data_IF_851704533438
#
_entry.id   IF_851704533438
#
_cell.length_a   1.000
_cell.length_b   1.000
_cell.length_c   1.000
_cell.angle_alpha   90.00
_cell.angle_beta   90.00
_cell.angle_gamma   90.00
#
_symmetry.space_group_name_H-M   'P 1'
#
loop_
_entity.id
_entity.type
_entity.pdbx_description
1 polymer ?
#
# COMPACT_ATOMS: atom_id res chain seq x y z
N UNK A 1 -13.86 -17.86 25.59
CA UNK A 1 -12.99 -18.56 24.51
C UNK A 1 -12.53 -17.22 23.34
N UNK A 2 -11.35 -17.72 22.82
CA UNK A 2 -10.86 -16.65 21.81
C UNK A 2 -11.37 -17.62 20.65
N UNK A 3 -11.58 -16.27 19.41
CA UNK A 3 -12.53 -16.78 18.32
C UNK A 3 -11.39 -16.01 16.93
N UNK A 4 -11.82 -16.89 15.79
CA UNK A 4 -11.26 -16.31 14.42
C UNK A 4 -12.47 -16.36 13.35
N UNK A 5 -12.63 -15.63 12.43
CA UNK A 5 -13.68 -15.16 11.56
C UNK A 5 -13.33 -16.23 10.47
N UNK A 6 -12.15 -16.95 10.19
CA UNK A 6 -12.13 -17.34 9.16
C UNK A 6 -11.27 -18.74 10.19
N UNK A 7 -11.77 -20.18 9.27
CA UNK A 7 -11.07 -21.31 9.80
C UNK A 7 -9.87 -21.69 8.73
N UNK A 8 -9.27 -22.65 9.53
CA UNK A 8 -7.83 -22.78 9.89
C UNK A 8 -7.95 -24.33 8.98
N UNK A 9 -6.73 -24.41 8.02
CA UNK A 9 -6.40 -25.76 7.31
C UNK A 9 -6.03 -26.59 8.48
N UNK A 10 -6.65 -27.77 8.52
CA UNK A 10 -5.74 -28.93 9.50
C UNK A 10 -4.08 -28.40 9.63
N UNK A 11 -3.35 -28.25 10.31
CA UNK A 11 -2.15 -27.87 10.31
C UNK A 11 -1.74 -28.99 11.63
N UNK A 12 -0.48 -29.12 11.26
CA UNK A 12 0.77 -29.83 11.85
C UNK A 12 1.85 -29.36 12.15
N UNK A 13 2.51 -28.63 13.07
CA UNK A 13 3.39 -28.31 13.84
C UNK A 13 4.91 -29.33 13.94
N UNK A 14 5.88 -29.30 13.39
CA UNK A 14 7.16 -30.06 13.73
C UNK A 14 7.96 -29.35 13.48
N UNK A 15 9.63 -29.15 14.22
CA UNK A 15 10.64 -28.79 14.17
C UNK A 15 11.74 -30.13 14.22
N UNK A 16 12.91 -29.98 13.15
CA UNK A 16 14.10 -30.52 13.42
C UNK A 16 15.13 -30.13 14.12
N UNK A 17 14.85 -29.02 15.05
CA UNK A 17 15.68 -28.09 16.05
C UNK A 17 14.88 -27.97 17.76
N UNK A 18 13.74 -28.47 17.97
CA UNK A 18 13.45 -28.48 18.89
C UNK A 18 11.77 -28.98 19.32
N UNK A 19 11.45 -29.57 20.53
CA UNK A 19 10.11 -30.02 20.56
C UNK A 19 9.51 -28.75 20.26
N UNK A 20 8.53 -29.31 19.47
CA UNK A 20 7.11 -28.08 19.65
C UNK A 20 5.90 -28.36 20.66
N UNK A 21 5.69 -27.33 21.62
CA UNK A 21 4.67 -27.66 22.72
C UNK A 21 3.63 -27.27 21.95
N UNK A 22 2.12 -28.12 22.29
CA UNK A 22 0.86 -27.56 22.00
C UNK A 22 0.52 -26.73 23.16
N UNK A 23 -0.28 -26.09 22.97
CA UNK A 23 -0.78 -24.96 24.25
C UNK A 23 -2.47 -24.62 24.13
N UNK A 24 -2.50 -24.94 22.82
CA UNK A 24 -4.14 -24.67 22.81
C UNK A 24 -4.73 -25.42 21.94
N UNK A 25 -5.84 -26.25 21.46
CA UNK A 25 -6.73 -27.16 20.51
C UNK A 25 -7.96 -26.11 20.19
N UNK A 26 -8.33 -26.01 18.92
CA UNK A 26 -9.99 -25.84 18.85
C UNK A 26 -10.96 -26.71 19.48
N UNK A 27 -11.94 -26.17 19.79
CA UNK A 27 -12.82 -26.86 20.92
C UNK A 27 -13.87 -27.16 19.84
N UNK A 28 -14.37 -27.27 18.56
CA UNK A 28 -14.73 -27.62 17.95
C UNK A 28 -14.49 -28.82 17.42
N UNK A 29 -12.87 -29.01 16.89
CA UNK A 29 -12.46 -29.97 16.29
C UNK A 29 -11.80 -30.73 16.57
N UNK A 30 -10.77 -30.36 17.95
CA UNK A 30 -9.81 -30.69 18.84
C UNK A 30 -8.39 -30.68 18.34
N UNK A 31 -8.75 -30.00 16.72
CA UNK A 31 -7.42 -30.17 16.21
C UNK A 31 -6.64 -28.37 16.98
N UNK A 32 -5.00 -28.76 16.71
CA UNK A 32 -4.41 -28.04 17.55
C UNK A 32 -4.63 -26.37 16.74
N UNK A 33 -4.14 -25.80 17.92
CA UNK A 33 -4.49 -24.30 16.95
C UNK A 33 -3.60 -23.19 17.90
N UNK A 34 -2.53 -23.50 18.60
CA UNK A 34 -1.69 -22.78 19.11
C UNK A 34 -0.46 -23.51 19.67
N UNK A 35 0.82 -23.35 19.44
CA UNK A 35 1.89 -23.64 19.25
C UNK A 35 2.87 -23.18 20.19
N UNK A 36 4.29 -24.06 20.90
CA UNK A 36 5.18 -22.93 21.09
C UNK A 36 6.28 -23.78 20.67
N UNK A 37 7.32 -23.26 20.28
CA UNK A 37 8.69 -23.40 19.93
C UNK A 37 9.92 -22.19 20.44
N UNK A 38 10.89 -22.86 21.19
CA UNK A 38 12.23 -22.43 21.41
C UNK A 38 12.92 -22.31 19.89
N UNK A 39 13.34 -20.66 19.90
CA UNK A 39 14.29 -20.20 19.12
C UNK A 39 15.03 -18.94 19.19
N UNK A 40 16.25 -19.43 19.21
CA UNK A 40 17.39 -19.20 19.82
C UNK A 40 17.44 -18.56 21.35
N UNK A 41 17.58 -17.44 21.64
CA UNK A 41 17.66 -17.28 23.09
C UNK A 41 15.87 -17.08 23.36
N UNK A 42 14.68 -17.09 22.59
CA UNK A 42 13.50 -16.47 22.68
C UNK A 42 12.67 -17.94 22.35
N UNK A 43 11.27 -17.68 21.65
CA UNK A 43 10.50 -18.79 21.35
C UNK A 43 9.51 -18.09 20.30
N UNK A 44 8.84 -18.71 20.17
CA UNK A 44 7.98 -18.25 18.43
C UNK A 44 6.58 -19.07 19.02
N UNK A 45 5.49 -18.46 19.48
CA UNK A 45 4.12 -18.57 19.28
C UNK A 45 3.43 -18.46 17.96
N UNK A 46 2.92 -19.76 17.92
CA UNK A 46 2.47 -19.39 16.54
C UNK A 46 1.10 -20.42 16.30
N UNK A 47 0.37 -19.76 15.89
CA UNK A 47 -1.37 -19.80 15.67
C UNK A 47 -1.73 -19.73 13.79
N UNK A 48 -2.13 -20.86 13.46
CA UNK A 48 -2.82 -20.75 12.00
C UNK A 48 -4.11 -20.05 11.76
N UNK A 49 -4.57 -19.66 13.04
CA UNK A 49 -5.81 -18.80 12.66
C UNK A 49 -5.37 -17.16 12.67
N UNK A 50 -5.20 -17.17 11.60
CA UNK A 50 -4.74 -15.37 11.07
C UNK A 50 -6.06 -14.16 11.66
N UNK A 51 -6.80 -14.27 12.03
CA UNK A 51 -7.74 -13.38 12.37
C UNK A 51 -7.85 -13.37 14.02
N UNK A 52 -7.15 -14.02 14.54
CA UNK A 52 -7.55 -14.35 16.05
C UNK A 52 -6.89 -12.94 16.69
N UNK A 53 -6.17 -12.33 15.78
CA UNK A 53 -5.45 -10.56 17.01
C UNK A 53 -5.98 -9.70 15.03
N UNK A 54 -6.16 -9.98 14.66
CA UNK A 54 -6.73 -8.28 13.62
C UNK A 54 -7.49 -7.28 14.62
N UNK A 55 -7.34 -6.18 13.94
CA UNK A 55 -8.16 -4.73 14.49
C UNK A 55 -9.41 -5.06 14.84
N UNK A 56 -10.44 -5.78 13.71
CA UNK A 56 -11.72 -6.17 14.04
C UNK A 56 -11.81 -7.13 15.14
N UNK A 57 -11.12 -8.11 15.37
CA UNK A 57 -11.85 -9.31 16.75
C UNK A 57 -11.02 -9.19 17.48
N UNK A 58 -9.88 -8.41 17.48
CA UNK A 58 -9.05 -8.12 18.98
C UNK A 58 -9.69 -7.86 20.22
N UNK A 59 -10.64 -7.26 19.99
CA UNK A 59 -11.32 -6.62 21.39
C UNK A 59 -12.67 -7.50 21.42
N UNK A 60 -12.92 -8.31 20.60
CA UNK A 60 -13.86 -9.77 20.86
C UNK A 60 -13.73 -10.86 21.58
N UNK A 61 -14.65 -10.92 22.74
CA UNK A 61 -14.88 -12.27 23.62
C UNK A 61 -13.18 -12.36 24.21
N UNK A 62 -12.42 -13.13 24.22
CA UNK A 62 -10.93 -13.34 24.78
C UNK A 62 -9.77 -13.45 24.19
N UNK A 63 -10.00 -12.72 22.99
CA UNK A 63 -8.99 -12.35 21.84
C UNK A 63 -7.84 -11.32 22.75
N UNK A 64 -8.28 -10.42 23.22
CA UNK A 64 -7.32 -9.62 23.68
C UNK A 64 -6.70 -10.04 24.75
N UNK A 65 -7.40 -11.15 25.96
CA UNK A 65 -6.84 -11.81 27.24
C UNK A 65 -5.96 -12.83 26.56
N UNK A 66 -6.26 -13.48 25.72
CA UNK A 66 -4.92 -14.01 24.70
C UNK A 66 -3.94 -13.80 24.81
N UNK A 67 -3.91 -12.87 24.02
CA UNK A 67 -2.79 -11.96 23.55
C UNK A 67 -2.04 -11.16 24.74
N UNK A 68 -2.84 -10.35 25.72
CA UNK A 68 -1.89 -10.19 26.96
C UNK A 68 -1.17 -11.29 27.74
N UNK A 69 -2.43 -12.43 27.76
CA UNK A 69 -1.43 -13.63 28.16
C UNK A 69 -0.25 -13.95 27.64
N UNK A 70 -0.34 -14.44 26.41
CA UNK A 70 0.71 -13.96 25.64
C UNK A 70 1.93 -13.16 26.07
N UNK A 71 1.68 -12.13 25.73
CA UNK A 71 2.72 -10.79 26.11
C UNK A 71 3.44 -11.04 27.20
N UNK A 72 2.69 -11.10 28.74
CA UNK A 72 2.65 -11.19 29.99
C UNK A 72 3.81 -12.07 29.87
N UNK A 73 3.70 -13.25 29.75
CA UNK A 73 4.03 -14.32 29.82
C UNK A 73 5.66 -14.33 28.93
N UNK A 74 5.69 -13.94 28.11
CA UNK A 74 7.31 -14.20 26.46
C UNK A 74 7.58 -12.43 27.48
N UNK A 75 7.49 -11.20 27.85
CA UNK A 75 7.85 -10.39 28.27
C UNK A 75 8.81 -10.21 29.35
N UNK A 76 10.39 -10.10 29.34
CA UNK A 76 11.30 -9.95 30.58
C UNK A 76 10.65 -8.62 31.08
N UNK A 77 11.76 -8.11 32.34
CA UNK A 77 11.06 -6.99 33.22
C UNK A 77 11.38 -5.46 32.01
N UNK A 78 11.99 -5.46 31.32
CA UNK A 78 12.43 -4.56 30.33
C UNK A 78 11.49 -4.67 28.58
N UNK A 79 10.81 -6.01 28.91
CA UNK A 79 10.34 -6.14 27.91
C UNK A 79 9.43 -4.88 26.68
N UNK A 80 9.48 -5.22 25.36
CA UNK A 80 8.49 -4.05 24.31
C UNK A 80 7.69 -4.56 23.66
N UNK A 81 6.15 -4.73 23.65
CA UNK A 81 5.86 -5.07 22.44
C UNK A 81 6.15 -4.45 20.93
N UNK A 82 6.15 -5.37 19.96
CA UNK A 82 6.15 -4.62 18.85
C UNK A 82 5.32 -5.62 17.72
N UNK A 83 4.44 -4.67 17.23
CA UNK A 83 3.37 -5.45 16.52
C UNK A 83 4.13 -4.97 14.97
N UNK A 84 4.25 -5.67 14.29
CA UNK A 84 4.15 -5.63 12.78
C UNK A 84 3.35 -6.13 12.35
N UNK A 85 2.32 -5.20 11.87
CA UNK A 85 1.47 -5.30 10.93
C UNK A 85 1.75 -4.76 9.79
N UNK A 86 2.86 -5.56 8.96
CA UNK A 86 3.14 -5.14 7.55
C UNK A 86 3.18 -6.30 6.62
N UNK A 87 2.99 -6.22 5.18
CA UNK A 87 3.38 -6.78 4.41
C UNK A 87 2.60 -8.44 3.93
N UNK A 88 1.47 -8.77 4.27
CA UNK A 88 1.32 -10.36 3.70
C UNK A 88 0.09 -9.40 3.12
N UNK A 89 -0.04 -9.22 1.85
CA UNK A 89 -0.92 -8.90 0.69
C UNK A 89 -2.20 -10.03 0.77
N UNK A 90 -2.46 -10.60 1.12
CA UNK A 90 -4.00 -11.33 1.93
C UNK A 90 -4.30 -10.33 3.14
N UNK A 91 -4.78 -8.84 2.26
CA UNK A 91 -5.67 -8.45 3.21
C UNK A 91 -7.54 -9.15 2.53
N UNK A 92 -8.01 -9.47 3.00
CA UNK A 92 -9.37 -9.78 2.63
C UNK A 92 -10.14 -9.07 2.48
N UNK A 93 -9.69 -7.45 2.34
CA UNK A 93 -10.64 -6.38 2.13
C UNK A 93 -10.37 -5.71 0.99
N UNK A 94 -9.05 -6.09 0.23
CA UNK A 94 -8.49 -5.82 -1.02
C UNK A 94 -9.08 -6.89 -2.39
N UNK A 95 -10.81 -6.77 -2.53
CA UNK A 95 -10.57 -7.58 -3.52
C UNK A 95 -10.96 -6.57 -5.00
N UNK A 96 -9.32 -7.15 -6.08
CA UNK A 96 -8.77 -6.10 -6.81
C UNK A 96 -10.10 -6.07 -8.02
N UNK A 97 -11.13 -7.56 -8.18
CA UNK A 97 -12.07 -7.14 -9.55
C UNK A 97 -12.77 -5.99 -9.04
N UNK A 98 -13.70 -5.92 -7.59
CA UNK A 98 -14.40 -5.04 -7.64
C UNK A 98 -14.08 -3.69 -7.52
N UNK A 99 -12.65 -3.48 -6.87
CA UNK A 99 -11.91 -2.11 -7.21
C UNK A 99 -11.87 -1.74 -8.51
N UNK A 100 -11.28 -2.53 -9.52
CA UNK A 100 -11.65 -2.24 -11.02
C UNK A 100 -12.47 -2.53 -11.40
N UNK A 101 -13.99 -3.09 -11.28
CA UNK A 101 -14.95 -2.97 -11.68
C UNK A 101 -15.78 -1.83 -11.34
N UNK A 102 -15.24 -0.67 -10.26
CA UNK A 102 -15.76 0.14 -9.87
C UNK A 102 -16.22 1.27 -10.84
N UNK A 103 -17.71 1.51 -11.06
CA UNK A 103 -18.15 2.86 -11.71
C UNK A 103 -17.50 3.91 -11.37
N UNK A 104 -17.13 4.14 -10.43
CA UNK A 104 -16.83 5.69 -9.91
C UNK A 104 -15.14 5.52 -10.12
N UNK A 105 -14.20 4.72 -9.67
CA UNK A 105 -13.00 5.04 -10.46
C UNK A 105 -12.65 4.99 -11.69
N UNK A 106 -13.56 4.10 -12.78
CA UNK A 106 -13.59 4.54 -14.05
C UNK A 106 -14.49 6.36 -14.25
N UNK A 107 -14.94 6.66 -14.02
CA UNK A 107 -15.84 7.84 -13.45
C UNK A 107 -14.61 9.26 -13.84
N UNK A 108 -13.57 8.72 -12.45
CA UNK A 108 -12.54 9.47 -12.32
C UNK A 108 -11.51 9.55 -13.00
N UNK A 109 -11.19 8.52 -13.54
CA UNK A 109 -10.07 8.22 -14.43
C UNK A 109 -10.52 8.93 -15.60
N UNK A 110 -11.40 9.10 -16.08
CA UNK A 110 -12.49 9.91 -17.16
C UNK A 110 -12.30 10.91 -17.00
N UNK A 111 -12.84 11.49 -15.80
CA UNK A 111 -12.46 13.12 -15.77
C UNK A 111 -10.63 13.38 -15.31
N UNK A 112 -10.29 12.63 -15.29
CA UNK A 112 -8.55 13.31 -15.18
C UNK A 112 -7.95 13.43 -16.53
N UNK A 113 -8.25 12.39 -17.24
CA UNK A 113 -8.10 12.16 -18.55
C UNK A 113 -8.69 13.61 -19.41
N UNK A 114 -9.89 13.55 -18.99
CA UNK A 114 -10.88 14.90 -19.85
C UNK A 114 -10.11 15.90 -19.65
N UNK A 115 -9.75 16.18 -18.40
CA UNK A 115 -9.27 17.83 -17.66
C UNK A 115 -7.51 17.94 -18.15
N UNK A 116 -6.97 16.44 -18.16
CA UNK A 116 -5.21 16.64 -18.59
C UNK A 116 -5.74 17.14 -20.11
N UNK A 117 -6.71 16.10 -21.22
CA UNK A 117 -6.80 16.86 -22.44
C UNK A 117 -7.18 18.44 -23.21
N UNK A 118 -8.40 18.67 -22.11
CA UNK A 118 -8.74 20.03 -22.29
C UNK A 118 -7.19 20.98 -21.75
N UNK A 119 -6.36 20.95 -20.48
CA UNK A 119 -5.18 21.72 -20.71
C UNK A 119 -4.27 21.64 -21.74
N UNK A 120 -3.91 20.39 -22.24
CA UNK A 120 -3.02 20.09 -23.38
C UNK A 120 -3.42 21.38 -24.53
N UNK A 121 -4.58 21.08 -24.81
CA UNK A 121 -5.05 21.57 -25.88
C UNK A 121 -5.28 23.00 -26.05
N UNK A 122 -5.66 23.36 -24.98
CA UNK A 122 -6.35 24.79 -24.36
C UNK A 122 -4.68 26.08 -24.33
N UNK A 123 -3.54 24.67 -24.12
CA UNK A 123 -1.82 25.28 -23.87
C UNK A 123 -1.72 25.44 -25.14
N UNK A 124 -1.70 24.25 -26.08
CA UNK A 124 -1.60 24.57 -27.28
C UNK A 124 -1.86 26.20 -28.01
N UNK A 125 -3.42 26.21 -27.96
CA UNK A 125 -3.97 27.47 -28.68
C UNK A 125 -3.22 28.81 -28.55
N UNK A 126 -2.76 29.26 -27.51
CA UNK A 126 -1.90 30.07 -27.06
C UNK A 126 -1.11 30.69 -27.55
N UNK A 127 -0.16 29.62 -28.47
CA UNK A 127 1.32 29.53 -29.44
C UNK A 127 0.80 30.12 -30.82
N UNK A 128 -0.59 30.51 -31.37
CA UNK A 128 -0.15 31.01 -32.37
C UNK A 128 0.58 32.18 -32.46
N UNK A 129 1.97 32.28 -32.86
CA UNK A 129 2.21 33.35 -33.19
C UNK A 129 1.85 33.73 -34.37
N UNK A 130 1.56 35.06 -34.37
CA UNK A 130 0.96 35.88 -35.61
C UNK A 130 2.43 36.18 -35.87
N UNK A 131 3.02 35.37 -37.46
CA UNK A 131 3.92 36.15 -38.50
C UNK A 131 3.02 37.07 -38.94
N UNK A 132 2.92 38.46 -38.49
CA UNK A 132 3.07 39.92 -39.49
C UNK A 132 4.00 39.75 -40.56
N UNK A 133 3.37 39.25 -41.65
CA UNK A 133 4.10 39.67 -42.81
C UNK A 133 4.36 40.69 -43.21
N UNK A 134 5.80 41.09 -43.35
CA UNK A 134 6.73 41.87 -43.43
C UNK A 134 6.98 42.10 -45.04
N UNK A 135 6.31 42.93 -45.96
CA UNK A 135 7.03 42.56 -46.95
C UNK A 135 8.09 43.24 -46.91
N UNK A 136 9.41 42.50 -47.89
CA UNK A 136 10.69 43.28 -48.19
C UNK A 136 10.71 44.29 -49.07
N UNK A 137 10.47 45.39 -47.99
CA UNK A 137 10.57 46.56 -48.89
C UNK A 137 12.06 47.06 -49.15
N UNK A 138 12.65 47.31 -50.46
CA UNK A 138 13.92 47.46 -50.60
C UNK A 138 14.33 49.00 -49.78
N UNK A 139 13.25 49.89 -49.94
CA UNK A 139 13.74 50.93 -48.70
C UNK A 139 13.84 50.56 -47.34
N UNK A 140 13.64 49.70 -47.11
CA UNK A 140 14.09 49.91 -45.41
C UNK A 140 15.36 48.98 -45.57
N UNK A 141 16.06 48.32 -46.06
CA UNK A 141 17.11 47.72 -46.82
C UNK A 141 17.82 48.98 -47.29
N UNK A 142 18.34 49.62 -47.79
CA UNK A 142 18.93 50.55 -48.31
C UNK A 142 18.90 51.83 -47.21
N UNK A 143 17.93 52.01 -46.30
CA UNK A 143 17.95 52.59 -44.84
C UNK A 143 18.67 52.03 -43.72
N UNK A 144 18.32 50.87 -43.68
CA UNK A 144 19.21 49.89 -42.50
C UNK A 144 20.73 50.23 -42.89
N UNK A 145 21.28 49.38 -44.14
CA UNK A 145 22.38 49.45 -44.78
C UNK A 145 23.18 50.89 -44.73
N UNK A 146 22.17 52.14 -45.09
CA UNK A 146 22.51 53.24 -44.63
C UNK A 146 23.08 54.02 -43.91
N UNK A 147 22.57 53.80 -42.70
CA UNK A 147 22.56 53.77 -41.55
C UNK A 147 23.78 53.14 -40.85
N UNK A 148 23.74 51.93 -40.92
CA UNK A 148 24.94 51.25 -40.49
C UNK A 148 26.13 52.06 -40.88
N UNK A 149 26.69 52.18 -42.45
CA UNK A 149 27.51 52.93 -42.93
C UNK A 149 28.20 54.18 -42.39
N UNK A 150 26.77 55.15 -42.23
CA UNK A 150 27.27 56.22 -41.71
C UNK A 150 27.31 56.48 -40.54
N UNK A 151 27.47 55.38 -39.42
CA UNK A 151 27.67 55.41 -38.32
C UNK A 151 29.04 54.75 -37.79
N UNK A 152 29.67 53.55 -39.01
CA UNK A 152 30.96 53.26 -38.90
C UNK A 152 31.88 53.82 -39.32
N UNK A 153 32.14 54.96 -40.41
CA UNK A 153 33.05 55.61 -40.97
C UNK A 153 32.14 57.00 -40.20
#
# INVERSE_FOLDING_TARGET
MAVSEFPSVHWNASSDRAVVLELASDHASGVPALWLLPYGDGQIVFSPYGSVFTNKLLGERDNARLLANIARWSLGEQGRVIIDDAHQGLVSFYDADKFYGDARLHRSLWWLLALWLVFVLGAAALRAAMSAWNPLDVTSFVRATGGFMARVL
#
